data_IF_686817825173
#
_entry.id   IF_686817825173
#
_cell.length_a   1.000
_cell.length_b   1.000
_cell.length_c   1.000
_cell.angle_alpha   90.00
_cell.angle_beta   90.00
_cell.angle_gamma   90.00
#
_symmetry.space_group_name_H-M   'P 1'
#
loop_
_entity.id
_entity.type
_entity.pdbx_description
1 polymer ?
#
# COMPACT_ATOMS: atom_id res chain seq x y z
N UNK A 1 -10.58 2.11 7.85
CA UNK A 1 -10.19 1.44 9.02
C UNK A 1 -8.88 0.87 8.25
N UNK A 2 -7.98 0.37 9.14
CA UNK A 2 -7.15 -0.22 8.36
C UNK A 2 -6.57 -1.76 9.00
N UNK A 3 -6.43 -2.78 8.02
CA UNK A 3 -5.81 -3.99 8.30
C UNK A 3 -4.41 -4.37 7.94
N UNK A 4 -4.07 -5.44 8.67
CA UNK A 4 -2.59 -5.36 8.72
C UNK A 4 -2.82 -7.70 8.32
N UNK A 5 -2.04 -7.88 7.36
CA UNK A 5 -2.07 -9.10 6.88
C UNK A 5 -0.97 -9.46 6.53
N UNK A 6 -1.05 -10.48 6.00
CA UNK A 6 0.58 -11.84 5.18
C UNK A 6 0.05 -11.17 3.52
N UNK A 7 1.01 -11.07 2.86
CA UNK A 7 1.11 -11.26 1.54
C UNK A 7 -0.03 -11.92 0.64
N UNK A 8 0.16 -12.88 0.78
CA UNK A 8 -0.88 -14.13 0.18
C UNK A 8 -2.31 -13.71 1.07
N UNK A 9 -2.98 -13.19 2.04
CA UNK A 9 -3.88 -12.73 2.36
C UNK A 9 -4.90 -11.21 2.02
N UNK A 10 -4.38 -10.37 1.32
CA UNK A 10 -4.34 -9.55 0.39
C UNK A 10 -5.55 -9.78 -0.16
N UNK A 11 -5.55 -10.79 -1.31
CA UNK A 11 -6.82 -10.77 -2.15
C UNK A 11 -8.61 -10.86 -1.38
N UNK A 12 -7.72 -11.75 0.17
CA UNK A 12 -8.84 -11.43 0.81
C UNK A 12 -9.42 -10.82 1.64
N UNK A 13 -8.40 -9.76 1.95
CA UNK A 13 -8.56 -8.92 2.79
C UNK A 13 -8.73 -7.08 2.34
N UNK A 14 -8.27 -7.49 0.83
CA UNK A 14 -8.48 -6.04 0.53
C UNK A 14 -9.69 -5.46 0.07
N UNK A 15 -10.77 -6.32 -0.11
CA UNK A 15 -12.16 -6.10 -0.87
C UNK A 15 -12.76 -4.65 0.49
N UNK A 16 -12.93 -3.59 -0.39
CA UNK A 16 -13.44 -2.35 0.43
C UNK A 16 -12.35 -1.51 1.06
N UNK A 17 -11.07 -1.76 0.95
CA UNK A 17 -9.59 -0.66 0.62
C UNK A 17 -9.75 -0.33 -0.28
N UNK A 18 -9.45 1.49 0.09
CA UNK A 18 -8.67 2.33 -0.77
C UNK A 18 -7.29 2.50 -1.14
N UNK A 19 -6.48 1.53 -0.56
CA UNK A 19 -5.19 1.45 -0.56
C UNK A 19 -4.47 0.07 -0.25
N UNK A 20 -3.46 -0.23 -0.93
CA UNK A 20 -2.48 -1.45 -0.66
C UNK A 20 -0.94 -1.00 -0.13
N UNK A 21 -0.72 -1.14 0.73
CA UNK A 21 1.03 -0.68 1.20
C UNK A 21 1.34 -1.84 1.56
N UNK A 22 2.77 -2.13 0.78
CA UNK A 22 3.76 -3.39 0.94
C UNK A 22 4.56 -3.34 1.25
N UNK A 23 5.10 -4.12 1.84
CA UNK A 23 6.94 -3.67 2.49
C UNK A 23 7.77 -4.55 1.07
N UNK A 24 7.00 -5.41 0.88
CA UNK A 24 7.69 -6.23 -0.29
C UNK A 24 7.08 -5.53 -1.84
N UNK A 25 7.79 -5.63 -2.93
CA UNK A 25 7.57 -5.47 -4.39
C UNK A 25 6.75 -6.89 -4.49
N UNK A 26 5.51 -6.31 -5.50
CA UNK A 26 4.32 -7.68 -5.85
C UNK A 26 4.08 -7.18 -7.39
N UNK A 27 3.28 -7.96 -7.95
CA UNK A 27 3.55 -8.25 -9.68
C UNK A 27 2.52 -8.52 -9.33
N UNK A 28 1.41 -8.59 -8.42
CA UNK A 28 0.05 -9.12 -9.09
C UNK A 28 -0.83 -7.37 -8.73
N UNK A 29 -2.17 -7.72 -9.56
CA UNK A 29 -2.70 -6.54 -9.58
C UNK A 29 -4.19 -7.23 -8.94
N UNK A 30 -4.51 -6.36 -7.67
CA UNK A 30 -5.75 -6.38 -6.97
C UNK A 30 -7.10 -5.66 -7.47
N UNK A 31 -6.74 -5.09 -8.22
CA UNK A 31 -7.80 -3.87 -8.76
C UNK A 31 -8.02 -2.91 -7.80
N UNK A 32 -7.01 -2.68 -6.76
CA UNK A 32 -6.71 -1.58 -5.84
C UNK A 32 -5.61 -1.08 -5.95
N UNK A 33 -5.41 0.59 -6.24
CA UNK A 33 -4.11 1.00 -5.98
C UNK A 33 -3.04 0.32 -4.63
N UNK A 34 -1.70 -0.20 -5.47
CA UNK A 34 -0.62 -0.84 -4.64
C UNK A 34 0.39 0.19 -4.89
N UNK A 35 1.26 0.53 -3.64
CA UNK A 35 2.43 0.68 -3.79
C UNK A 35 3.00 -0.29 -2.78
N UNK A 36 4.93 0.35 -2.50
CA UNK A 36 5.93 -0.03 -1.81
C UNK A 36 6.02 0.96 -0.77
N UNK A 37 5.88 0.43 0.45
CA UNK A 37 5.89 1.18 1.15
C UNK A 37 7.33 0.83 2.20
N UNK A 38 8.67 0.17 1.66
CA UNK A 38 9.24 0.10 2.07
C UNK A 38 10.53 1.48 2.81
N UNK A 39 9.82 2.91 2.22
CA UNK A 39 10.50 4.09 2.80
C UNK A 39 9.97 4.13 4.18
N UNK A 40 8.92 3.92 4.48
CA UNK A 40 8.15 3.92 5.50
C UNK A 40 9.00 3.41 6.67
N UNK A 41 9.64 2.39 6.61
CA UNK A 41 10.62 1.30 7.30
C UNK A 41 11.55 2.01 7.47
N UNK A 42 12.55 2.49 6.26
CA UNK A 42 13.82 2.73 6.66
C UNK A 42 13.88 4.34 6.83
N UNK A 43 12.94 4.89 6.99
CA UNK A 43 12.62 6.48 7.04
C UNK A 43 13.45 7.20 6.40
N UNK A 44 13.87 6.40 5.08
CA UNK A 44 14.50 7.61 3.71
C UNK A 44 13.70 7.75 2.83
N UNK A 45 13.37 9.09 2.41
CA UNK A 45 12.43 9.19 0.95
C UNK A 45 10.88 9.43 2.04
N UNK A 46 10.39 8.71 3.27
CA UNK A 46 9.31 8.68 3.76
C UNK A 46 8.38 10.29 3.35
N UNK A 47 8.86 10.67 3.48
CA UNK A 47 7.92 12.18 2.65
C UNK A 47 7.30 12.15 1.48
N UNK A 48 8.37 11.93 0.81
CA UNK A 48 7.71 11.52 -1.00
C UNK A 48 6.77 10.61 -1.24
N UNK A 49 6.79 9.39 -0.62
CA UNK A 49 5.83 8.48 -0.63
C UNK A 49 4.71 8.61 0.37
N UNK A 50 4.43 9.78 1.26
CA UNK A 50 3.41 9.98 2.05
C UNK A 50 2.25 11.12 1.09
N UNK A 51 3.40 11.80 0.13
CA UNK A 51 2.53 12.49 -0.92
C UNK A 51 2.22 11.91 -1.77
N UNK A 52 3.10 10.77 -2.47
CA UNK A 52 2.04 9.92 -3.26
C UNK A 52 0.89 9.00 -2.86
N UNK A 53 0.66 8.67 -1.61
CA UNK A 53 -0.08 8.15 -0.90
C UNK A 53 -1.21 9.22 -0.58
N UNK A 54 -1.20 10.35 -0.58
CA UNK A 54 -2.34 11.24 -0.29
C UNK A 54 -2.43 11.50 -2.39
N UNK A 55 -2.26 11.60 -2.79
CA UNK A 55 -1.98 11.92 -3.88
C UNK A 55 -3.38 10.81 -4.97
N UNK A 56 -2.89 9.40 -4.27
CA UNK A 56 -3.91 7.99 -4.96
C UNK A 56 -5.35 8.22 -4.15
N UNK A 57 -5.23 8.49 -3.10
CA UNK A 57 -6.34 8.73 -1.74
C UNK A 57 -7.01 9.95 -1.99
N UNK A 58 -7.00 11.05 -2.68
CA UNK A 58 -7.19 12.54 -2.83
C UNK A 58 -8.00 12.35 -4.28
N UNK A 59 -8.20 11.63 -5.28
CA UNK A 59 -9.05 11.22 -6.80
C UNK A 59 -9.92 10.65 -5.88
#
# INVERSE_FOLDING_TARGET
TTAQCCLNEIPLNCNGMDLIVTSMRTHSDYGIPTLNGAALLTGINDDALKQEIKALLTQ
#
